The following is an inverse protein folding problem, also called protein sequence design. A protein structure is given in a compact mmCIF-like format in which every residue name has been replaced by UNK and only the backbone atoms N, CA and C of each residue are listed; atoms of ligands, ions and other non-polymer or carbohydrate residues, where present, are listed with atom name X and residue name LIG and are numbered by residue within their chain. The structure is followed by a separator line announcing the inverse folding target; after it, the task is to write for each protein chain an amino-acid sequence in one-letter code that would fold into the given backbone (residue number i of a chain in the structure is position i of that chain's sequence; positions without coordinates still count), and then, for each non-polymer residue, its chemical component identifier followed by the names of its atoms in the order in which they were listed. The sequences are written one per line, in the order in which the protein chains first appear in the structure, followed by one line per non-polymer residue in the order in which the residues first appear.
data_IF_582212572088
#
_entry.id   IF_582212572088
#
_cell.length_a   1.000
_cell.length_b   1.000
_cell.length_c   1.000
_cell.angle_alpha   90.00
_cell.angle_beta   90.00
_cell.angle_gamma   90.00
#
_symmetry.space_group_name_H-M   'P 1'
#
loop_
_entity.id
_entity.type
_entity.pdbx_description
1 polymer ?
#
# COMPACT_ATOMS: atom_id res chain seq x y z
N UNK A 1 18.62 -16.46 24.00
CA UNK A 1 17.21 -16.41 24.04
C UNK A 1 17.05 -15.24 23.16
N UNK A 2 16.39 -15.71 22.26
CA UNK A 2 15.53 -13.91 21.64
C UNK A 2 14.76 -13.75 22.80
N UNK A 3 14.78 -12.26 22.91
CA UNK A 3 13.97 -11.86 23.88
C UNK A 3 12.33 -11.58 23.55
N UNK A 4 11.84 -11.91 24.24
CA UNK A 4 10.13 -11.98 23.59
C UNK A 4 9.46 -10.64 23.42
N UNK A 5 8.95 -10.41 22.85
CA UNK A 5 8.52 -9.17 22.22
C UNK A 5 7.56 -8.40 23.69
N UNK A 6 7.02 -9.01 24.40
CA UNK A 6 6.56 -8.82 25.63
C UNK A 6 6.96 -8.18 26.65
N UNK A 7 8.45 -8.99 26.93
CA UNK A 7 9.27 -8.35 27.97
C UNK A 7 10.11 -7.44 27.34
N UNK A 8 10.27 -6.67 26.56
CA UNK A 8 10.90 -5.95 25.31
C UNK A 8 10.29 -4.72 25.47
N UNK A 9 9.11 -4.77 25.32
CA UNK A 9 7.76 -3.79 25.51
C UNK A 9 8.15 -3.34 26.91
N UNK A 10 7.53 -4.04 27.89
CA UNK A 10 7.67 -3.86 29.43
C UNK A 10 8.74 -3.13 30.07
N UNK A 11 9.77 -3.13 29.49
CA UNK A 11 11.20 -2.75 29.77
C UNK A 11 11.22 -1.47 29.39
N UNK A 12 10.98 -0.90 27.63
CA UNK A 12 10.58 0.34 26.84
C UNK A 12 9.70 0.95 28.07
N UNK A 13 8.58 0.54 28.29
CA UNK A 13 6.91 1.30 28.88
C UNK A 13 7.41 1.35 30.31
N UNK A 14 8.77 0.93 30.75
CA UNK A 14 8.98 1.35 32.37
C UNK A 14 10.14 2.40 32.17
N UNK A 15 10.81 2.90 31.05
CA UNK A 15 11.93 3.62 30.63
C UNK A 15 10.83 4.97 30.49
N UNK A 16 9.69 4.99 30.03
CA UNK A 16 9.04 6.00 29.67
C UNK A 16 8.60 6.33 31.23
N UNK A 17 7.70 5.34 32.28
CA UNK A 17 7.60 5.45 33.55
C UNK A 17 8.15 6.19 34.25
N UNK A 18 9.84 5.87 34.36
CA UNK A 18 10.12 6.12 35.11
C UNK A 18 10.81 7.98 35.23
N UNK A 19 10.62 7.83 33.49
CA UNK A 19 11.14 9.60 32.84
C UNK A 19 9.93 10.81 33.28
N UNK A 20 9.30 10.15 33.98
CA UNK A 20 7.50 11.03 34.33
C UNK A 20 7.20 11.60 32.78
N UNK A 21 7.53 11.87 31.86
CA UNK A 21 7.01 12.44 31.06
C UNK A 21 5.97 11.97 29.85
N UNK A 22 5.11 12.75 30.03
CA UNK A 22 4.15 12.75 28.54
C UNK A 22 4.45 12.37 27.31
N UNK A 23 3.87 11.36 26.33
CA UNK A 23 4.49 10.95 25.06
C UNK A 23 4.28 12.67 24.49
N UNK A 24 3.32 13.77 24.98
CA UNK A 24 3.42 14.67 24.44
C UNK A 24 4.72 15.67 24.18
N UNK A 25 5.17 15.29 25.34
CA UNK A 25 6.38 15.91 25.53
C UNK A 25 7.95 15.40 25.10
N UNK A 26 7.63 14.02 24.86
CA UNK A 26 8.75 13.40 23.85
C UNK A 26 8.76 13.84 22.65
N UNK A 27 7.49 13.90 22.17
CA UNK A 27 6.98 14.31 20.79
C UNK A 27 7.46 15.65 20.63
N UNK A 28 7.47 16.24 21.68
CA UNK A 28 8.22 17.69 20.93
C UNK A 28 9.49 17.63 21.36
N UNK A 29 10.15 17.32 22.22
CA UNK A 29 11.90 17.40 22.21
C UNK A 29 12.14 16.22 21.10
N UNK A 30 11.96 15.77 20.57
CA UNK A 30 12.02 14.17 19.55
C UNK A 30 12.02 15.52 17.95
N UNK A 31 10.65 16.03 17.72
CA UNK A 31 9.84 16.35 16.41
C UNK A 31 9.72 14.84 15.72
N UNK A 32 9.37 13.97 16.70
CA UNK A 32 8.14 12.67 16.46
C UNK A 32 6.90 13.34 16.35
N UNK A 33 5.74 12.46 16.09
CA UNK A 33 4.30 12.43 16.61
C UNK A 33 4.04 11.77 17.68
N UNK A 34 3.44 12.07 18.82
CA UNK A 34 3.40 11.12 20.26
C UNK A 34 3.15 9.91 20.04
N UNK A 35 2.05 9.65 18.52
CA UNK A 35 1.66 8.26 18.68
C UNK A 35 2.84 7.60 18.12
N UNK A 36 3.61 8.34 17.42
CA UNK A 36 4.96 7.57 17.01
C UNK A 36 5.70 7.24 17.63
N UNK A 37 5.87 8.16 19.03
CA UNK A 37 6.72 7.51 20.01
C UNK A 37 6.03 6.15 20.65
N UNK A 38 4.84 6.71 21.09
CA UNK A 38 4.44 5.08 22.05
C UNK A 38 4.07 3.82 21.17
N UNK A 39 4.15 4.42 19.87
CA UNK A 39 4.45 2.67 18.90
C UNK A 39 5.96 2.47 19.18
N UNK A 40 7.02 3.51 19.10
CA UNK A 40 8.02 2.80 19.69
C UNK A 40 8.41 2.12 20.59
N UNK A 41 7.90 2.83 21.70
CA UNK A 41 7.52 2.06 23.30
C UNK A 41 6.90 0.79 23.30
N UNK A 42 6.05 0.53 21.94
CA UNK A 42 5.03 -0.82 22.41
C UNK A 42 5.92 -1.59 21.10
N UNK A 43 6.79 -1.34 20.33
CA UNK A 43 7.68 -2.47 19.22
C UNK A 43 6.18 -2.73 18.03
N UNK A 44 5.74 -1.32 17.79
CA UNK A 44 4.66 -1.41 16.65
C UNK A 44 5.66 -0.36 15.29
N UNK A 45 6.77 0.18 15.85
CA UNK A 45 7.26 1.11 15.17
C UNK A 45 8.92 0.83 14.96
N UNK A 46 9.59 1.34 13.78
CA UNK A 46 11.13 1.29 14.07
C UNK A 46 11.42 2.45 14.28
N UNK A 47 12.44 2.49 15.22
CA UNK A 47 13.20 3.86 15.39
C UNK A 47 14.36 4.15 13.95
N UNK A 48 14.23 5.19 13.84
CA UNK A 48 15.19 5.79 12.46
C UNK A 48 16.63 6.15 13.11
N UNK A 49 17.57 6.16 12.26
CA UNK A 49 18.75 6.59 13.30
C UNK A 49 19.23 8.23 13.01
N UNK A 50 18.38 8.95 12.19
CA UNK A 50 18.11 10.13 12.32
C UNK A 50 17.82 10.94 13.49
N UNK A 51 16.33 9.88 14.67
CA UNK A 51 16.05 10.36 15.42
C UNK A 51 16.59 9.70 17.33
N UNK A 52 16.99 8.32 16.56
CA UNK A 52 17.47 8.07 17.97
C UNK A 52 18.19 8.69 18.60
N UNK A 53 19.29 9.25 18.42
CA UNK A 53 20.25 10.19 19.41
C UNK A 53 19.01 11.43 20.27
N UNK A 54 18.21 12.11 19.30
CA UNK A 54 17.02 13.11 20.24
C UNK A 54 16.27 11.82 21.27
N UNK A 55 15.89 10.97 20.89
CA UNK A 55 14.90 9.81 21.79
C UNK A 55 15.98 9.40 22.98
N UNK A 56 17.12 9.12 22.99
CA UNK A 56 18.37 8.60 23.77
C UNK A 56 18.56 10.38 24.97
N UNK A 57 18.51 11.46 24.30
CA UNK A 57 18.44 12.32 24.84
C UNK A 57 17.00 13.08 25.61
N UNK A 58 16.17 12.20 25.27
CA UNK A 58 14.44 12.89 25.60
C UNK A 58 14.47 11.73 27.01
N UNK A 59 15.26 10.30 26.51
CA UNK A 59 15.03 9.25 27.73
C UNK A 59 16.21 8.60 28.18
N UNK A 60 16.87 9.44 28.88
CA UNK A 60 18.35 8.71 29.85
C UNK A 60 18.10 7.60 30.11
N UNK A 61 17.33 6.87 30.42
CA UNK A 61 17.43 6.04 30.83
C UNK A 61 16.72 4.33 29.85
N UNK A 62 16.97 4.83 28.83
CA UNK A 62 16.51 4.10 27.59
C UNK A 62 18.44 4.05 27.06
N UNK A 63 18.57 2.49 27.25
CA UNK A 63 20.29 1.70 26.85
C UNK A 63 20.35 1.59 25.62
N UNK A 64 21.52 1.34 25.47
CA UNK A 64 22.03 1.09 24.20
C UNK A 64 21.20 -0.34 23.42
N UNK A 65 21.43 -0.79 24.17
CA UNK A 65 20.80 -2.41 23.32
C UNK A 65 19.03 -2.40 23.57
N UNK A 66 18.57 -1.43 23.83
CA UNK A 66 17.41 -1.03 24.31
C UNK A 66 16.67 -0.35 22.77
N UNK A 67 17.48 0.48 22.64
CA UNK A 67 17.41 1.54 21.71
C UNK A 67 17.66 0.87 20.13
N UNK A 68 19.32 -0.23 20.49
CA UNK A 68 19.47 -1.45 19.02
C UNK A 68 18.36 -1.89 18.52
N UNK A 69 17.30 -2.51 19.60
CA UNK A 69 16.31 -3.81 19.44
C UNK A 69 15.09 -2.73 18.67
N UNK A 70 14.84 -1.36 19.39
CA UNK A 70 14.24 -0.53 18.39
C UNK A 70 14.32 -0.06 17.56
N UNK A 71 15.63 -0.19 16.55
CA UNK A 71 16.42 0.11 15.29
C UNK A 71 15.76 -0.68 14.44
N UNK A 72 15.28 -2.14 14.85
CA UNK A 72 15.18 -3.43 14.16
C UNK A 72 13.83 -3.26 13.50
N UNK A 73 13.42 -3.84 12.42
CA UNK A 73 12.24 -3.77 12.06
C UNK A 73 11.39 -4.61 12.60
N UNK A 74 10.12 -4.14 13.74
CA UNK A 74 9.49 -5.06 14.60
C UNK A 74 8.36 -5.84 13.42
N UNK A 75 7.76 -6.87 14.03
CA UNK A 75 6.91 -7.83 13.67
C UNK A 75 5.82 -6.81 14.58
N UNK A 76 5.09 -6.39 14.00
CA UNK A 76 3.89 -5.92 14.22
C UNK A 76 2.76 -6.98 14.83
N UNK A 77 1.96 -6.23 15.61
CA UNK A 77 0.67 -7.32 16.10
C UNK A 77 0.51 -5.98 17.28
N UNK A 78 -1.36 -6.55 17.55
CA UNK A 78 -1.90 -6.36 18.55
C UNK A 78 -2.69 -7.50 19.32
N UNK A 79 -3.45 -6.94 20.38
CA UNK A 79 -4.44 -7.94 20.64
C UNK A 79 -5.74 -7.99 20.23
N UNK A 80 -5.73 -9.09 19.70
CA UNK A 80 -7.08 -9.19 18.96
C UNK A 80 -7.93 -8.43 19.96
N UNK A 81 -8.37 -8.49 21.57
CA UNK A 81 -9.65 -8.41 22.51
C UNK A 81 -8.94 -6.78 22.54
N UNK A 82 -8.30 -6.44 22.16
CA UNK A 82 -8.16 -4.46 21.92
C UNK A 82 -9.18 -4.14 21.44
N UNK A 83 -10.39 -4.37 20.76
CA UNK A 83 -11.55 -3.52 20.45
C UNK A 83 -12.53 -3.76 21.64
N UNK A 84 -11.83 -4.47 22.35
CA UNK A 84 -13.34 -4.86 24.02
C UNK A 84 -13.01 -3.41 24.55
N UNK A 85 -11.76 -2.75 24.36
CA UNK A 85 -11.28 -1.60 25.46
C UNK A 85 -12.44 -0.52 24.76
N UNK A 86 -13.05 0.30 25.74
CA UNK A 86 -13.68 0.88 25.37
C UNK A 86 -13.56 2.20 24.41
N UNK A 87 -12.17 2.79 24.61
CA UNK A 87 -11.82 4.12 24.24
C UNK A 87 -11.44 3.25 22.62
N UNK A 88 -10.70 2.62 22.81
CA UNK A 88 -10.65 1.73 20.94
C UNK A 88 -12.04 1.37 20.31
N UNK A 89 -12.72 0.95 21.00
CA UNK A 89 -13.86 0.72 20.55
C UNK A 89 -14.95 1.64 19.83
N UNK A 90 -14.85 3.16 20.91
CA UNK A 90 -15.20 4.05 20.26
C UNK A 90 -14.42 5.11 18.77
N UNK A 91 -13.11 4.78 18.88
CA UNK A 91 -12.40 5.23 17.69
C UNK A 91 -12.83 3.84 16.22
N UNK A 92 -13.36 2.88 16.50
CA UNK A 92 -13.54 1.95 15.23
C UNK A 92 -14.60 2.31 14.49
N UNK A 93 -15.93 2.33 16.09
CA UNK A 93 -17.40 2.93 15.52
C UNK A 93 -16.97 4.05 14.92
N UNK A 94 -16.85 5.08 15.44
CA UNK A 94 -15.97 6.42 14.66
C UNK A 94 -15.78 6.05 13.11
N UNK A 95 -14.89 5.29 12.70
CA UNK A 95 -14.15 5.09 11.64
C UNK A 95 -15.83 3.89 10.58
N UNK A 96 -16.03 3.08 11.31
CA UNK A 96 -17.04 2.53 10.78
C UNK A 96 -18.54 3.05 10.41
N UNK A 97 -18.91 4.40 11.07
CA UNK A 97 -20.17 4.68 11.00
C UNK A 97 -19.75 5.94 9.79
N UNK A 98 -18.41 6.81 9.82
CA UNK A 98 -18.07 7.66 8.82
C UNK A 98 -17.67 7.39 7.83
N UNK A 99 -16.87 5.35 7.33
CA UNK A 99 -16.37 5.06 6.19
C UNK A 99 -16.76 5.36 5.27
N UNK A 100 -17.62 5.71 4.58
CA UNK A 100 -18.64 5.22 3.79
C UNK A 100 -18.93 7.02 3.16
N UNK A 101 -18.81 7.88 4.04
CA UNK A 101 -18.68 9.36 3.42
C UNK A 101 -17.18 10.02 3.40
N UNK A 102 -16.24 8.88 4.56
CA UNK A 102 -14.87 9.46 4.08
C UNK A 102 -14.53 9.04 2.81
N UNK A 103 -14.96 7.66 2.18
CA UNK A 103 -14.72 7.34 1.18
C UNK A 103 -14.83 8.28 0.02
N UNK A 104 -16.03 8.43 -0.04
CA UNK A 104 -16.83 9.34 -1.19
C UNK A 104 -16.23 10.48 -1.60
N UNK A 105 -15.84 11.47 0.23
CA UNK A 105 -15.06 12.74 0.15
C UNK A 105 -13.58 12.35 -0.93
N UNK A 106 -12.97 11.64 -0.45
CA UNK A 106 -11.80 11.21 -0.89
C UNK A 106 -11.44 10.45 -2.15
N UNK A 107 -12.99 9.85 -2.65
CA UNK A 107 -12.87 10.03 -4.03
C UNK A 107 -13.32 11.27 -5.09
N UNK A 108 -14.10 11.91 -4.18
CA UNK A 108 -14.46 13.52 -5.00
C UNK A 108 -13.18 14.41 -5.02
N UNK A 109 -12.48 14.18 -4.23
CA UNK A 109 -11.43 15.33 -4.45
C UNK A 109 -9.77 14.99 -4.98
N UNK A 110 -9.73 13.26 -4.87
CA UNK A 110 -8.63 12.67 -5.19
C UNK A 110 -8.71 11.49 -6.10
N UNK A 111 -9.80 11.12 -6.52
CA UNK A 111 -10.09 9.85 -7.71
C UNK A 111 -10.19 8.82 -7.21
N UNK A 112 -9.88 7.60 -8.00
CA UNK A 112 -10.03 6.44 -7.41
C UNK A 112 -8.62 5.57 -6.60
N UNK A 113 -8.57 5.68 -5.41
CA UNK A 113 -7.66 5.15 -4.70
C UNK A 113 -7.91 5.38 -3.35
N UNK A 114 -6.89 5.14 -2.14
CA UNK A 114 -6.71 5.35 -1.03
C UNK A 114 -6.03 5.75 -0.31
N UNK A 115 -5.97 6.22 0.85
CA UNK A 115 -5.11 6.55 2.14
C UNK A 115 -4.29 5.35 2.13
N UNK A 116 -2.95 5.81 2.49
CA UNK A 116 -1.82 4.99 3.13
C UNK A 116 -1.70 5.01 4.40
N UNK A 117 -1.45 3.83 5.17
CA UNK A 117 -1.46 3.92 6.40
C UNK A 117 -0.11 3.14 6.94
N UNK A 118 0.87 3.41 5.84
CA UNK A 118 2.46 3.14 5.81
C UNK A 118 2.90 4.64 6.01
N UNK A 119 2.95 5.27 4.31
CA UNK A 119 3.43 6.55 4.52
C UNK A 119 2.42 7.36 5.44
N UNK A 120 2.22 7.30 6.62
CA UNK A 120 1.15 7.74 7.36
C UNK A 120 1.60 8.02 8.93
N UNK A 121 0.78 9.29 9.33
CA UNK A 121 1.38 9.88 10.15
C UNK A 121 0.03 9.84 11.24
N UNK A 122 0.06 10.31 12.58
CA UNK A 122 -0.73 10.07 13.59
C UNK A 122 -0.82 10.79 14.79
N UNK A 123 -1.23 11.61 14.99
CA UNK A 123 -1.17 11.91 16.38
C UNK A 123 -2.95 12.56 17.39
N UNK A 124 -2.29 12.25 18.50
CA UNK A 124 -3.67 12.67 19.66
C UNK A 124 -3.16 14.05 20.03
N UNK A 125 -4.05 14.64 20.41
CA UNK A 125 -4.26 16.44 20.67
C UNK A 125 -5.44 16.52 21.49
N UNK A 126 -5.52 17.38 22.46
CA UNK A 126 -6.53 17.91 23.92
C UNK A 126 -6.34 19.31 23.14
N UNK A 127 -8.13 19.32 22.73
CA UNK A 127 -8.49 20.96 22.34
C UNK A 127 -9.44 21.33 23.22
N UNK A 128 -9.95 22.62 23.20
CA UNK A 128 -11.37 23.13 24.08
C UNK A 128 -12.54 22.86 22.75
N UNK A 129 -13.23 22.22 23.10
CA UNK A 129 -15.23 22.60 22.39
C UNK A 129 -15.16 24.29 22.19
N UNK A 130 -16.49 24.19 21.57
CA UNK A 130 -16.90 25.77 21.49
C UNK A 130 -17.61 25.55 22.87
N UNK A 131 -17.96 24.96 23.67
CA UNK A 131 -18.85 24.89 24.98
C UNK A 131 -17.43 24.87 26.40
N UNK A 132 -16.58 24.43 25.68
CA UNK A 132 -15.58 25.22 27.24
C UNK A 132 -15.00 23.82 27.18
N UNK A 133 -15.52 22.28 26.52
CA UNK A 133 -15.44 21.04 27.62
C UNK A 133 -14.19 20.43 27.13
N UNK A 134 -13.31 19.61 27.28
CA UNK A 134 -12.12 18.94 26.39
C UNK A 134 -12.97 17.80 25.80
N UNK A 135 -11.78 18.13 24.09
CA UNK A 135 -12.05 17.45 23.39
C UNK A 135 -11.09 16.74 22.82
N UNK A 136 -10.81 15.24 22.09
CA UNK A 136 -10.14 14.94 22.01
C UNK A 136 -9.93 15.23 20.06
N UNK A 137 -8.93 15.49 19.81
CA UNK A 137 -8.82 15.28 18.34
C UNK A 137 -7.47 14.09 17.47
N UNK A 138 -8.07 12.99 16.99
CA UNK A 138 -7.72 12.45 16.36
C UNK A 138 -7.12 12.96 15.18
N UNK A 139 -5.57 13.09 13.99
CA UNK A 139 -5.25 13.24 13.09
C UNK A 139 -4.88 12.05 12.64
N UNK A 140 -5.49 11.96 11.69
CA UNK A 140 -4.90 10.85 10.61
C UNK A 140 -4.30 11.59 9.42
N UNK A 141 -3.35 11.50 8.99
CA UNK A 141 -2.46 12.29 7.82
C UNK A 141 -1.80 10.94 6.69
N UNK A 142 -2.23 10.13 5.81
CA UNK A 142 -1.82 9.12 5.19
C UNK A 142 -2.20 9.94 3.76
N UNK A 143 -0.45 9.44 3.02
CA UNK A 143 -0.42 9.71 1.73
C UNK A 143 -1.42 9.05 0.75
N UNK A 144 -1.96 9.40 -0.20
CA UNK A 144 -2.90 9.63 -1.18
C UNK A 144 -2.35 8.17 -2.16
N UNK A 145 -2.60 7.54 -2.48
CA UNK A 145 -2.47 6.43 -3.24
C UNK A 145 -3.27 5.76 -4.12
N UNK A 146 -3.52 6.44 -6.25
CA UNK A 146 -4.21 6.31 -6.52
C UNK A 146 -4.18 4.77 -7.54
N UNK A 147 -5.42 4.03 -7.91
CA UNK A 147 -5.18 2.96 -8.66
C UNK A 147 -4.23 2.56 -9.65
N UNK A 148 -4.14 2.07 -10.36
CA UNK A 148 -3.18 1.69 -11.28
C UNK A 148 -4.29 0.74 -12.37
N UNK A 149 -4.54 1.83 -13.09
CA UNK A 149 -5.61 1.09 -14.34
C UNK A 149 -4.30 0.15 -14.97
N UNK A 150 -4.02 -1.39 -15.52
CA UNK A 150 -3.30 -2.11 -16.01
C UNK A 150 -3.28 -2.20 -17.23
N UNK A 151 -2.66 -1.17 -18.07
CA UNK A 151 -1.62 -1.15 -19.07
C UNK A 151 -0.35 -1.92 -18.80
N UNK A 152 -0.24 -3.11 -18.70
CA UNK A 152 1.26 -3.36 -18.69
C UNK A 152 1.40 -3.60 -20.33
N UNK A 153 2.18 -2.35 -20.02
CA UNK A 153 3.35 -2.27 -21.31
C UNK A 153 4.56 -3.04 -21.67
N UNK A 154 4.23 -4.58 -21.27
CA UNK A 154 5.21 -5.43 -21.90
C UNK A 154 5.69 -4.37 -23.09
N UNK A 155 6.84 -4.00 -23.07
CA UNK A 155 7.56 -4.19 -24.01
C UNK A 155 7.99 -5.28 -24.30
N UNK A 156 7.63 -5.80 -25.24
CA UNK A 156 8.11 -6.75 -25.63
C UNK A 156 9.54 -6.39 -26.53
N UNK A 157 10.72 -7.05 -25.61
CA UNK A 157 11.64 -6.72 -25.88
C UNK A 157 11.68 -7.61 -27.54
N UNK A 158 11.86 -6.32 -28.64
CA UNK A 158 12.40 -7.03 -29.96
C UNK A 158 13.72 -7.26 -29.98
N UNK A 159 14.25 -8.67 -29.58
CA UNK A 159 15.56 -8.74 -30.15
C UNK A 159 15.32 -9.79 -31.12
N UNK A 160 15.15 -8.83 -32.56
CA UNK A 160 15.01 -8.82 -33.90
C UNK A 160 16.71 -9.77 -33.98
N UNK A 161 16.89 -10.62 -33.76
CA UNK A 161 18.51 -11.39 -34.75
C UNK A 161 17.89 -12.15 -35.87
N UNK A 162 18.30 -11.01 -36.72
CA UNK A 162 18.58 -11.51 -38.00
C UNK A 162 19.84 -11.99 -38.23
N UNK A 163 19.46 -13.72 -38.02
CA UNK A 163 20.35 -14.24 -38.46
C UNK A 163 20.09 -14.63 -40.14
N UNK A 164 21.64 -14.59 -41.14
CA UNK A 164 21.16 -14.76 -42.42
C UNK A 164 20.97 -16.11 -42.50
N UNK A 165 20.54 -15.84 -44.19
CA UNK A 165 20.24 -17.62 -45.07
C UNK A 165 19.31 -18.63 -44.43
N UNK A 166 18.32 -18.72 -45.08
CA UNK A 166 17.87 -20.52 -45.40
C UNK A 166 15.95 -19.71 -44.84
N UNK A 167 15.78 -20.66 -46.26
CA UNK A 167 13.87 -20.86 -46.63
C UNK A 167 13.56 -21.36 -45.77
N UNK A 168 13.10 -20.66 -44.52
CA UNK A 168 12.14 -22.60 -43.73
C UNK A 168 10.75 -22.24 -43.62
N UNK A 169 10.22 -23.46 -44.74
CA UNK A 169 8.95 -23.66 -44.99
C UNK A 169 8.34 -24.67 -43.84
N UNK A 170 7.51 -23.44 -42.85
CA UNK A 170 6.79 -24.15 -41.82
C UNK A 170 5.09 -24.99 -42.42
N UNK A 171 5.74 -26.17 -42.77
CA UNK A 171 4.58 -27.30 -42.62
C UNK A 171 3.97 -27.97 -41.55
N UNK A 172 3.10 -27.39 -40.64
CA UNK A 172 2.35 -27.98 -38.88
C UNK A 172 1.48 -29.14 -39.85
N UNK A 173 2.03 -30.08 -39.08
CA UNK A 173 0.64 -31.17 -38.76
C UNK A 173 -0.12 -30.94 -38.16
N UNK A 174 -1.45 -30.38 -38.96
CA UNK A 174 -2.86 -30.77 -38.33
C UNK A 174 -3.48 -32.00 -38.10
N UNK A 175 -2.76 -32.93 -37.08
CA UNK A 175 -4.34 -34.14 -37.15
C UNK A 175 -5.04 -33.64 -36.63
N UNK A 176 -6.36 -33.00 -37.38
CA UNK A 176 -7.78 -34.02 -38.13
C UNK A 176 -8.60 -34.88 -36.74
N UNK A 177 -9.25 -33.78 -36.15
CA UNK A 177 -10.98 -34.17 -35.95
C UNK A 177 -11.80 -33.61 -37.05
N UNK A 178 -12.40 -34.33 -38.01
CA UNK A 178 -13.34 -34.11 -38.53
C UNK A 178 -13.72 -32.82 -39.39
N UNK A 179 -13.71 -33.78 -40.95
CA UNK A 179 -13.72 -32.40 -42.19
C UNK A 179 -13.96 -31.71 -42.83
N UNK A 180 -13.76 -30.53 -42.22
CA UNK A 180 -13.82 -28.92 -42.87
C UNK A 180 -12.25 -28.45 -42.45
N UNK A 181 -11.81 -27.84 -43.83
CA UNK A 181 -10.80 -26.98 -43.45
C UNK A 181 -11.46 -25.47 -44.13
N UNK A 182 -11.58 -24.76 -43.29
CA UNK A 182 -11.59 -23.18 -43.62
C UNK A 182 -10.26 -22.70 -43.36
N UNK A 183 -9.90 -22.37 -45.18
CA UNK A 183 -8.98 -21.76 -45.43
C UNK A 183 -9.36 -19.74 -45.02
N UNK A 184 -9.06 -19.50 -44.83
CA UNK A 184 -9.33 -17.82 -44.43
C UNK A 184 -7.80 -17.04 -44.79
N UNK A 185 -7.83 -16.58 -45.49
CA UNK A 185 -7.11 -15.65 -45.79
C UNK A 185 -7.25 -14.48 -45.77
N UNK A 186 -6.49 -14.10 -44.23
CA UNK A 186 -6.55 -12.48 -43.69
C UNK A 186 -5.52 -11.88 -44.81
N UNK A 187 -5.39 -10.83 -45.60
CA UNK A 187 -4.58 -10.09 -46.03
C UNK A 187 -4.78 -8.55 -45.42
N UNK A 188 -3.99 -8.16 -44.61
CA UNK A 188 -4.23 -7.22 -44.08
C UNK A 188 -2.88 -6.45 -44.61
N UNK A 189 -3.94 -5.12 -45.34
CA UNK A 189 -3.08 -3.93 -45.34
C UNK A 189 -3.06 -2.78 -45.04
N UNK A 190 -1.67 -2.49 -44.82
CA UNK A 190 -1.52 -1.39 -43.96
C UNK A 190 -1.64 0.05 -45.07
N UNK A 191 -1.99 0.82 -44.73
CA UNK A 191 -2.06 2.14 -45.54
C UNK A 191 -1.04 3.52 -44.68
N UNK A 192 -0.30 4.19 -44.89
CA UNK A 192 0.38 5.04 -43.88
C UNK A 192 -0.50 6.37 -43.60
N UNK A 193 -1.76 6.59 -44.68
CA UNK A 193 -2.21 7.75 -44.23
C UNK A 193 -3.74 8.01 -44.83
N UNK A 194 -4.42 7.53 -43.79
CA UNK A 194 -5.88 8.46 -43.64
C UNK A 194 -6.94 8.48 -42.34
N UNK A 195 -6.66 9.73 -41.88
CA UNK A 195 -8.17 9.88 -40.30
C UNK A 195 -9.01 9.43 -41.32
N UNK A 196 -9.81 8.20 -40.58
CA UNK A 196 -10.99 8.28 -41.00
C UNK A 196 -11.35 6.77 -40.41
N UNK A 197 -12.50 6.96 -39.33
CA UNK A 197 -13.19 5.78 -39.03
C UNK A 197 -14.13 5.24 -40.18
N UNK A 198 -14.29 4.06 -40.64
CA UNK A 198 -15.79 3.21 -41.12
C UNK A 198 -15.14 2.23 -41.69
N UNK A 199 -15.78 1.22 -40.76
CA UNK A 199 -16.22 -0.12 -41.15
C UNK A 199 -15.39 -1.32 -41.90
N UNK A 200 -15.45 -2.53 -40.75
CA UNK A 200 -15.33 -3.65 -41.29
C UNK A 200 -15.67 -4.06 -41.94
N UNK A 201 -15.48 -4.04 -43.27
CA UNK A 201 -15.90 -5.50 -44.12
C UNK A 201 -16.16 -6.90 -43.80
N UNK A 202 -16.68 -7.91 -43.34
CA UNK A 202 -16.32 -9.03 -43.74
C UNK A 202 -16.88 -9.64 -44.84
N UNK A 203 -15.82 -10.16 -45.39
CA UNK A 203 -16.57 -10.68 -46.83
C UNK A 203 -16.25 -12.59 -46.54
N UNK A 204 -17.27 -13.11 -46.05
CA UNK A 204 -17.43 -14.56 -45.93
C UNK A 204 -17.56 -15.06 -47.34
N UNK A 205 -16.85 -15.60 -48.13
CA UNK A 205 -17.48 -16.27 -49.36
C UNK A 205 -17.33 -18.03 -49.01
N UNK A 206 -18.80 -18.24 -48.38
CA UNK A 206 -18.93 -19.98 -48.02
C UNK A 206 -18.65 -20.91 -49.70
N UNK A 207 -17.82 -21.25 -49.89
CA UNK A 207 -18.16 -22.35 -51.07
C UNK A 207 -18.65 -23.70 -50.50
N UNK A 208 -19.28 -24.04 -50.91
CA UNK A 208 -20.30 -25.35 -50.51
C UNK A 208 -19.85 -26.08 -51.43
N UNK A 209 -20.46 -27.50 -51.04
CA UNK A 209 -21.24 -28.76 -51.69
C UNK A 209 -19.96 -29.82 -51.36
N UNK A 210 -20.36 -31.33 -51.67
CA UNK A 210 -20.16 -32.48 -50.96
C UNK A 210 -20.08 -33.24 -52.39
N UNK A 211 -18.71 -34.41 -52.19
CA UNK A 211 -18.63 -35.56 -52.72
C UNK A 211 -16.74 -35.73 -52.13
#
# INVERSE_FOLDING_TARGET
MEENKASLTGRLQAVKRNSGKSYGQIASETGLTNVYVAQLLRRQAQLKPDTAQKLRASLPDLTEDLTHEMMKPPMRSYDPNLIQEPSVYRLNEAVMHFGESIKEIINEEFGDGIMSAIDFYCSVDKVKGVDGKDRVVVTFNGKYLPYKVGAHGLKASKKLVYSQAGAVHFLFPLLVYSRIIICIKVKVCWSPTAYSCEIFRFCSTICSEIA
#
